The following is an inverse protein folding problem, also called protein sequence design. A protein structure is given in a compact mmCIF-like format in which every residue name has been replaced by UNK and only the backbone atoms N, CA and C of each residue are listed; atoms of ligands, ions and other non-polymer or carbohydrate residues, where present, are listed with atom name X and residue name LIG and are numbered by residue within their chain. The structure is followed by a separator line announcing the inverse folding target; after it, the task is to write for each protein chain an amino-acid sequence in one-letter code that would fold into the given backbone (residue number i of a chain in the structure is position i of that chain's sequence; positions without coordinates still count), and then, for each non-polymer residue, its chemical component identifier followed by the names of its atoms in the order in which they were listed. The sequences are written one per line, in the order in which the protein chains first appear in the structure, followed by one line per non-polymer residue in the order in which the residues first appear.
data_IF_519290487147
#
_entry.id   IF_519290487147
#
_cell.length_a   1.000
_cell.length_b   1.000
_cell.length_c   1.000
_cell.angle_alpha   90.00
_cell.angle_beta   90.00
_cell.angle_gamma   90.00
#
_symmetry.space_group_name_H-M   'P 1'
#
loop_
_entity.id
_entity.type
_entity.pdbx_description
1 polymer ?
#
# COMPACT_ATOMS: atom_id res chain seq x y z
N UNK A 1 -4.27 -27.27 19.97
CA UNK A 1 -5.09 -25.89 19.45
C UNK A 1 -4.51 -25.66 18.08
N UNK A 2 -4.55 -25.63 17.32
CA UNK A 2 -4.36 -25.46 15.95
C UNK A 2 -4.35 -23.99 15.55
N UNK A 3 -3.41 -22.65 14.83
CA UNK A 3 -4.34 -21.54 14.15
C UNK A 3 -5.18 -21.32 13.59
N UNK A 4 -5.84 -22.56 12.90
CA UNK A 4 -6.82 -22.69 12.60
C UNK A 4 -8.18 -22.67 13.29
N UNK A 5 -8.22 -23.15 14.66
CA UNK A 5 -9.22 -23.47 15.44
C UNK A 5 -9.37 -21.53 16.34
N UNK A 6 -8.38 -20.70 16.45
CA UNK A 6 -8.25 -19.48 16.55
C UNK A 6 -8.51 -18.52 15.51
N UNK A 7 -8.63 -18.78 14.93
CA UNK A 7 -9.82 -17.80 13.48
C UNK A 7 -11.16 -17.41 13.04
N UNK A 8 -11.36 -18.93 13.57
CA UNK A 8 -13.20 -19.04 13.27
C UNK A 8 -13.52 -18.80 11.75
N UNK A 9 -12.32 -19.31 10.85
CA UNK A 9 -12.73 -19.57 9.50
C UNK A 9 -13.36 -21.04 9.43
N UNK A 10 -14.32 -21.33 8.32
CA UNK A 10 -15.27 -22.51 7.83
C UNK A 10 -14.41 -23.03 7.56
N UNK A 11 -14.88 -24.92 8.10
CA UNK A 11 -14.12 -26.17 7.65
C UNK A 11 -14.79 -26.55 5.85
N UNK A 12 -14.16 -26.11 4.81
CA UNK A 12 -15.12 -26.43 3.58
C UNK A 12 -14.35 -28.10 3.78
N UNK A 13 -14.69 -29.32 3.49
CA UNK A 13 -13.99 -30.45 2.92
C UNK A 13 -14.12 -30.61 1.35
N UNK A 14 -12.63 -30.14 1.12
CA UNK A 14 -12.28 -30.96 -0.56
C UNK A 14 -12.14 -32.06 -0.32
N UNK A 15 -12.30 -32.78 -1.68
CA UNK A 15 -11.75 -34.20 -2.06
C UNK A 15 -10.85 -34.40 -2.52
N UNK A 16 -10.43 -35.99 -2.24
CA UNK A 16 -9.07 -36.16 -2.94
C UNK A 16 -9.31 -37.00 -4.56
N UNK A 17 -8.42 -36.26 -5.12
CA UNK A 17 -7.87 -36.79 -6.02
C UNK A 17 -7.19 -36.33 -7.87
N UNK A 18 -5.74 -36.31 -7.82
CA UNK A 18 -5.19 -36.34 -8.66
C UNK A 18 -5.35 -35.19 -9.87
N UNK A 19 -4.24 -34.91 -10.61
CA UNK A 19 -3.41 -34.74 -11.82
C UNK A 19 -2.33 -34.14 -11.60
N UNK A 20 -0.61 -34.82 -12.09
CA UNK A 20 0.09 -34.05 -11.97
C UNK A 20 0.72 -32.96 -13.28
N UNK A 21 0.23 -31.86 -12.97
CA UNK A 21 1.16 -31.16 -14.32
C UNK A 21 2.50 -30.07 -13.87
N UNK A 22 3.87 -31.19 -13.89
CA UNK A 22 5.29 -30.75 -13.90
C UNK A 22 5.15 -29.10 -13.97
N UNK A 23 5.75 -28.84 -12.72
CA UNK A 23 5.92 -27.26 -12.54
C UNK A 23 7.87 -27.39 -12.60
N UNK A 24 8.64 -26.24 -13.02
CA UNK A 24 9.36 -26.29 -13.56
C UNK A 24 10.88 -26.40 -12.48
N UNK A 25 11.97 -27.00 -12.39
CA UNK A 25 12.73 -27.36 -11.23
C UNK A 25 13.20 -26.06 -10.92
N UNK A 26 12.88 -25.19 -9.31
CA UNK A 26 13.39 -24.27 -8.77
C UNK A 26 14.37 -25.14 -8.12
N UNK A 27 15.43 -24.44 -8.83
CA UNK A 27 16.99 -24.87 -8.00
C UNK A 27 16.97 -24.58 -6.75
N UNK A 28 17.50 -26.13 -6.14
CA UNK A 28 17.66 -26.06 -4.52
C UNK A 28 18.85 -25.02 -4.01
N UNK A 29 18.53 -24.02 -3.81
CA UNK A 29 19.68 -23.18 -3.29
C UNK A 29 20.36 -24.20 -1.93
N UNK A 30 21.21 -24.94 -1.95
CA UNK A 30 22.27 -25.81 -0.75
C UNK A 30 21.95 -24.75 0.10
N UNK A 31 21.79 -25.32 1.45
CA UNK A 31 21.74 -24.91 2.91
C UNK A 31 23.68 -24.44 2.68
N UNK A 32 23.89 -23.05 3.24
CA UNK A 32 24.98 -22.70 3.80
C UNK A 32 24.95 -23.34 5.23
N UNK A 33 26.74 -24.02 5.37
CA UNK A 33 27.06 -24.90 6.84
C UNK A 33 26.90 -23.97 7.87
N UNK A 34 26.19 -24.09 8.63
CA UNK A 34 26.17 -23.38 10.23
C UNK A 34 24.82 -22.75 10.95
N UNK A 35 23.87 -22.92 9.43
CA UNK A 35 22.48 -22.51 10.05
C UNK A 35 21.46 -24.21 10.55
N UNK A 36 20.58 -24.37 11.22
CA UNK A 36 19.83 -25.05 11.63
C UNK A 36 18.73 -25.04 10.12
N UNK A 37 18.41 -26.32 10.31
CA UNK A 37 17.36 -26.64 8.83
C UNK A 37 16.06 -25.81 8.93
N UNK A 38 16.07 -26.20 10.77
CA UNK A 38 14.23 -25.36 11.10
C UNK A 38 14.33 -23.75 10.74
N UNK A 39 15.58 -23.34 11.20
CA UNK A 39 15.30 -21.68 11.12
C UNK A 39 15.62 -21.33 9.55
N UNK A 40 16.43 -22.03 8.57
CA UNK A 40 16.32 -21.89 7.11
C UNK A 40 15.50 -21.97 6.62
N UNK A 41 14.18 -22.83 6.72
CA UNK A 41 12.80 -22.98 6.42
C UNK A 41 11.87 -22.31 6.89
N UNK A 42 11.99 -21.65 7.93
CA UNK A 42 11.04 -20.88 8.88
C UNK A 42 11.14 -18.95 8.28
N UNK A 43 12.70 -18.89 7.97
CA UNK A 43 12.87 -17.53 7.56
C UNK A 43 12.65 -17.45 5.76
N UNK A 44 12.46 -18.97 5.01
CA UNK A 44 12.13 -18.92 3.57
C UNK A 44 13.62 -18.31 2.80
N UNK A 45 14.26 -18.27 3.35
CA UNK A 45 15.90 -18.05 3.14
C UNK A 45 16.38 -16.80 3.44
N UNK A 46 17.86 -16.48 3.35
CA UNK A 46 18.45 -15.37 3.93
C UNK A 46 18.04 -14.77 2.97
N UNK A 47 17.70 -13.08 3.19
CA UNK A 47 17.47 -12.17 2.81
C UNK A 47 18.95 -11.53 2.47
N UNK A 48 19.24 -11.39 1.07
CA UNK A 48 20.68 -10.94 0.65
C UNK A 48 20.67 -9.64 1.45
N UNK A 49 21.97 -9.45 2.35
CA UNK A 49 21.52 -8.25 3.22
C UNK A 49 22.82 -7.14 2.53
N UNK A 50 23.65 -8.10 1.74
CA UNK A 50 24.42 -7.21 0.28
C UNK A 50 24.27 -8.16 -0.83
N UNK A 51 24.44 -7.62 -1.91
CA UNK A 51 24.99 -8.45 -3.18
C UNK A 51 25.87 -9.26 -2.82
N UNK A 52 26.59 -10.07 -2.26
CA UNK A 52 27.39 -11.21 -2.34
C UNK A 52 27.51 -11.32 -3.96
N UNK A 53 28.98 -10.38 -4.44
CA UNK A 53 29.35 -10.64 -5.29
C UNK A 53 30.10 -12.52 -5.37
N UNK A 54 29.67 -13.17 -5.88
CA UNK A 54 29.56 -14.40 -5.83
C UNK A 54 31.10 -14.59 -6.56
N UNK A 55 32.45 -14.81 -5.99
CA UNK A 55 33.82 -15.14 -6.63
C UNK A 55 34.26 -15.72 -7.35
N UNK A 56 33.28 -16.57 -7.97
CA UNK A 56 33.53 -17.10 -9.23
C UNK A 56 33.07 -16.46 -10.23
N UNK A 57 32.36 -15.45 -10.51
CA UNK A 57 32.03 -14.20 -11.03
C UNK A 57 33.35 -13.25 -11.04
N UNK A 58 34.24 -13.22 -10.31
CA UNK A 58 35.49 -12.44 -10.59
C UNK A 58 36.36 -13.16 -11.23
N UNK A 59 36.25 -14.55 -11.43
CA UNK A 59 37.05 -15.16 -12.59
C UNK A 59 36.46 -15.46 -14.04
N UNK A 60 34.96 -14.60 -14.35
CA UNK A 60 34.73 -14.83 -15.90
C UNK A 60 35.62 -13.85 -16.21
N UNK A 61 36.16 -14.06 -17.75
CA UNK A 61 36.93 -13.93 -18.56
C UNK A 61 36.27 -12.23 -18.87
N UNK A 62 37.34 -11.31 -18.95
CA UNK A 62 36.82 -10.02 -18.91
C UNK A 62 35.80 -9.99 -20.40
N UNK A 63 34.44 -9.45 -20.09
CA UNK A 63 33.50 -8.75 -21.44
C UNK A 63 34.95 -8.63 -22.26
N UNK A 64 34.05 -8.89 -23.49
CA UNK A 64 35.04 -7.80 -24.83
C UNK A 64 35.00 -6.57 -24.90
N UNK A 65 36.45 -6.11 -25.15
CA UNK A 65 37.28 -4.81 -25.07
C UNK A 65 36.44 -4.05 -25.96
N UNK A 66 34.99 -3.67 -24.76
CA UNK A 66 34.40 -2.62 -25.63
C UNK A 66 35.02 -1.17 -24.80
N UNK A 67 35.41 -0.50 -25.57
CA UNK A 67 35.97 1.10 -25.50
C UNK A 67 34.60 1.88 -25.14
N UNK A 68 34.23 2.11 -23.98
CA UNK A 68 33.24 2.82 -23.44
C UNK A 68 33.85 4.40 -23.24
N UNK A 69 32.94 5.43 -23.90
CA UNK A 69 33.80 7.08 -23.64
C UNK A 69 32.01 7.60 -23.09
N UNK A 70 32.42 8.92 -22.48
CA UNK A 70 31.20 9.22 -21.95
C UNK A 70 31.25 10.78 -22.99
N UNK A 71 29.93 10.93 -23.66
CA UNK A 71 30.36 11.99 -24.78
C UNK A 71 29.11 12.97 -24.14
N UNK A 72 29.03 13.89 -23.76
CA UNK A 72 28.21 15.24 -23.87
C UNK A 72 27.81 15.29 -25.46
N UNK A 73 26.37 15.04 -25.41
CA UNK A 73 25.66 15.21 -26.56
C UNK A 73 24.33 15.80 -26.66
N UNK A 74 23.91 16.26 -27.58
CA UNK A 74 22.19 16.78 -27.38
C UNK A 74 21.64 16.07 -27.66
N UNK A 75 20.07 15.96 -27.07
CA UNK A 75 19.39 15.00 -27.58
C UNK A 75 17.90 15.84 -26.85
N UNK A 76 16.59 14.94 -28.11
CA UNK A 76 15.32 15.33 -27.66
C UNK A 76 14.67 14.19 -26.55
N UNK A 77 13.88 14.50 -26.38
CA UNK A 77 12.87 13.91 -25.27
C UNK A 77 11.41 13.66 -25.89
N UNK A 78 10.41 12.79 -26.60
CA UNK A 78 9.44 13.02 -26.99
C UNK A 78 8.13 12.73 -26.12
N UNK A 79 8.51 12.68 -25.00
CA UNK A 79 7.67 13.43 -23.39
C UNK A 79 7.63 14.75 -23.64
N UNK A 80 8.52 15.42 -24.51
CA UNK A 80 8.08 16.67 -24.43
C UNK A 80 7.66 17.35 -25.79
N UNK A 81 6.63 18.24 -26.16
CA UNK A 81 6.37 19.04 -27.14
C UNK A 81 6.54 20.29 -28.02
N UNK A 82 7.81 20.33 -27.34
CA UNK A 82 8.32 21.90 -27.58
C UNK A 82 9.83 21.44 -28.18
N UNK A 83 10.12 20.44 -28.41
CA UNK A 83 11.20 20.50 -28.95
C UNK A 83 12.69 21.10 -28.52
N UNK A 84 12.64 21.14 -27.47
CA UNK A 84 13.74 21.58 -26.35
C UNK A 84 14.96 20.19 -26.67
N UNK A 85 15.96 21.54 -27.09
CA UNK A 85 17.11 20.42 -27.29
C UNK A 85 17.88 20.40 -25.98
N UNK A 86 18.32 19.34 -25.04
CA UNK A 86 19.24 19.27 -23.72
C UNK A 86 20.53 18.51 -24.07
N UNK A 87 20.71 18.83 -23.09
CA UNK A 87 22.62 17.78 -23.34
C UNK A 87 22.57 17.31 -22.30
N UNK A 88 23.56 15.73 -22.04
CA UNK A 88 23.42 14.65 -20.98
C UNK A 88 24.99 14.24 -21.49
N UNK A 89 25.49 13.65 -20.36
CA UNK A 89 26.90 12.35 -20.63
C UNK A 89 25.66 11.07 -21.05
N UNK A 90 26.46 10.98 -22.54
CA UNK A 90 25.63 9.66 -23.14
C UNK A 90 26.83 8.40 -22.96
N UNK A 91 26.66 7.31 -22.87
CA UNK A 91 27.39 6.11 -22.57
C UNK A 91 27.66 5.67 -24.28
N UNK A 92 28.50 5.98 -25.05
CA UNK A 92 29.10 5.40 -25.87
C UNK A 92 29.94 4.32 -26.52
N UNK A 93 29.51 3.43 -26.91
CA UNK A 93 30.42 2.05 -26.87
C UNK A 93 30.60 1.93 -28.40
N UNK A 94 32.27 1.30 -28.36
CA UNK A 94 32.41 1.58 -29.48
C UNK A 94 32.10 2.95 -30.66
N UNK A 95 32.47 3.44 -30.00
CA UNK A 95 32.04 4.86 -31.02
C UNK A 95 31.08 5.08 -31.57
N UNK A 96 29.83 3.81 -31.12
CA UNK A 96 28.21 4.20 -31.38
C UNK A 96 27.42 5.10 -30.20
N UNK A 97 26.80 5.50 -30.64
CA UNK A 97 26.21 6.34 -29.36
C UNK A 97 24.74 5.82 -29.67
N UNK A 98 23.92 5.62 -28.12
CA UNK A 98 22.52 4.96 -28.04
C UNK A 98 22.11 5.34 -29.29
N UNK A 99 21.12 4.55 -29.86
CA UNK A 99 20.34 4.85 -31.08
C UNK A 99 18.74 4.74 -30.92
N UNK A 100 17.76 5.44 -30.58
CA UNK A 100 16.81 5.40 -30.07
C UNK A 100 15.82 6.71 -29.52
N UNK A 101 15.08 6.92 -29.10
CA UNK A 101 14.14 8.40 -27.89
C UNK A 101 14.97 8.33 -26.40
N UNK A 102 14.99 9.21 -25.75
CA UNK A 102 15.63 9.37 -24.67
C UNK A 102 15.29 8.37 -23.80
N UNK A 103 16.03 7.84 -23.28
CA UNK A 103 16.34 6.67 -22.09
C UNK A 103 14.87 7.06 -21.03
N UNK A 104 14.66 8.52 -20.47
CA UNK A 104 13.74 8.51 -19.67
C UNK A 104 12.44 8.91 -20.22
N UNK A 105 12.84 9.55 -21.74
CA UNK A 105 10.68 9.47 -21.87
C UNK A 105 9.66 8.62 -21.59
N UNK A 106 10.08 7.67 -21.25
CA UNK A 106 8.71 6.42 -21.48
C UNK A 106 8.57 6.21 -19.55
N UNK A 107 9.08 6.95 -18.97
CA UNK A 107 8.45 7.22 -17.56
C UNK A 107 7.79 8.82 -17.37
N UNK A 108 8.10 9.57 -18.57
CA UNK A 108 6.95 10.94 -18.23
C UNK A 108 5.62 10.20 -18.48
N UNK A 109 4.90 10.00 -17.41
CA UNK A 109 3.22 9.28 -17.04
C UNK A 109 2.52 10.64 -17.19
N UNK A 110 1.73 11.17 -17.99
CA UNK A 110 0.36 12.67 -17.52
C UNK A 110 -0.30 11.61 -17.25
N UNK A 111 -1.52 12.32 -15.60
CA UNK A 111 -2.34 11.63 -15.36
C UNK A 111 -3.39 11.95 -16.51
N UNK A 112 -4.36 11.11 -16.54
CA UNK A 112 -5.97 11.28 -17.17
C UNK A 112 -6.97 11.95 -16.34
N UNK A 113 -7.28 13.19 -16.80
CA UNK A 113 -7.83 14.09 -15.89
C UNK A 113 -9.61 14.14 -16.57
N UNK A 114 -10.12 14.16 -15.61
CA UNK A 114 -12.21 13.87 -15.89
C UNK A 114 -12.59 15.06 -16.61
N UNK A 115 -12.72 14.84 -17.80
CA UNK A 115 -13.25 16.48 -18.39
C UNK A 115 -14.85 16.00 -18.25
N UNK A 116 -15.47 17.55 -17.76
CA UNK A 116 -17.28 17.34 -17.81
C UNK A 116 -18.29 18.23 -18.67
N UNK A 117 -18.87 17.73 -19.37
CA UNK A 117 -19.64 19.35 -19.41
C UNK A 117 -20.63 20.42 -18.70
N UNK A 118 -21.40 21.60 -19.54
CA UNK A 118 -21.92 22.26 -18.60
C UNK A 118 -23.13 21.31 -18.04
N UNK A 119 -23.66 20.83 -18.92
CA UNK A 119 -24.99 20.23 -18.70
C UNK A 119 -24.92 19.06 -17.04
N UNK A 120 -23.82 18.05 -17.30
CA UNK A 120 -23.34 17.46 -16.47
C UNK A 120 -22.88 18.26 -14.84
N UNK A 121 -22.64 19.41 -15.32
CA UNK A 121 -22.17 19.70 -14.03
C UNK A 121 -23.49 20.32 -13.25
N UNK A 122 -24.71 21.53 -14.11
CA UNK A 122 -25.69 21.27 -13.07
C UNK A 122 -26.35 20.55 -12.91
N UNK A 123 -26.19 18.82 -13.39
CA UNK A 123 -27.40 18.00 -13.18
C UNK A 123 -26.36 17.28 -11.91
N UNK A 124 -25.60 17.01 -11.74
CA UNK A 124 -24.39 16.34 -11.10
C UNK A 124 -23.38 17.17 -9.79
N UNK A 125 -22.88 18.46 -10.10
CA UNK A 125 -21.61 18.90 -9.38
C UNK A 125 -22.35 20.20 -8.71
N UNK A 126 -23.34 20.87 -8.45
CA UNK A 126 -23.74 21.73 -8.13
C UNK A 126 -23.41 21.43 -6.35
N UNK A 127 -22.78 22.18 -5.94
CA UNK A 127 -21.97 22.78 -4.70
C UNK A 127 -22.22 24.24 -3.88
N UNK A 128 -22.96 24.38 -2.70
CA UNK A 128 -23.46 25.66 -2.17
C UNK A 128 -22.27 26.10 -1.87
N UNK A 129 -21.15 25.20 -1.73
CA UNK A 129 -19.64 25.93 -1.01
C UNK A 129 -18.44 25.95 -2.11
N UNK A 130 -18.51 26.00 -3.40
CA UNK A 130 -18.41 25.57 -4.70
C UNK A 130 -18.90 26.31 -5.95
N UNK A 131 -17.76 27.34 -6.46
CA UNK A 131 -18.79 27.30 -7.65
C UNK A 131 -18.02 26.86 -9.01
N UNK A 132 -18.69 27.42 -9.82
CA UNK A 132 -18.52 26.24 -11.42
C UNK A 132 -17.13 26.74 -12.22
N UNK A 133 -16.66 28.07 -11.48
CA UNK A 133 -15.39 28.37 -12.35
C UNK A 133 -14.43 28.23 -11.09
N UNK A 134 -14.05 28.33 -9.68
CA UNK A 134 -13.49 27.49 -8.78
C UNK A 134 -13.36 26.29 -9.33
N UNK A 135 -14.38 25.53 -9.81
CA UNK A 135 -14.20 23.71 -10.23
C UNK A 135 -13.41 23.62 -11.30
N UNK A 136 -13.62 24.38 -12.17
CA UNK A 136 -13.29 24.29 -14.02
C UNK A 136 -11.50 25.00 -13.70
N UNK A 137 -11.21 26.06 -12.72
CA UNK A 137 -9.92 26.14 -12.45
C UNK A 137 -9.26 24.93 -12.15
N UNK A 138 -10.02 24.35 -11.29
CA UNK A 138 -9.09 23.16 -9.99
C UNK A 138 -8.90 22.12 -10.86
N UNK A 139 -9.90 22.12 -12.04
CA UNK A 139 -10.19 21.00 -12.95
C UNK A 139 -8.59 21.26 -14.24
N UNK A 140 -8.46 22.68 -14.56
CA UNK A 140 -7.57 22.84 -15.11
C UNK A 140 -6.00 22.93 -14.51
N UNK A 141 -5.88 23.27 -13.33
CA UNK A 141 -4.92 23.28 -12.41
C UNK A 141 -3.83 21.24 -12.38
N UNK A 142 -5.17 20.77 -12.14
CA UNK A 142 -5.16 19.42 -12.25
C UNK A 142 -4.61 19.12 -13.61
N UNK A 143 -4.65 19.37 -14.71
CA UNK A 143 -4.12 18.86 -15.92
C UNK A 143 -2.96 19.48 -15.92
N UNK A 144 -2.39 20.97 -15.88
CA UNK A 144 -1.32 21.15 -15.83
C UNK A 144 -0.68 20.85 -15.01
N UNK A 145 -0.73 20.34 -13.36
CA UNK A 145 0.36 20.15 -12.75
C UNK A 145 0.18 18.51 -11.63
N UNK A 146 -0.41 17.45 -12.84
CA UNK A 146 -0.56 16.29 -12.66
C UNK A 146 -0.93 15.86 -11.69
N UNK A 147 -2.15 16.45 -11.03
CA UNK A 147 -2.70 16.52 -9.61
C UNK A 147 -1.86 16.38 -8.58
N UNK A 148 -0.83 17.34 -8.48
CA UNK A 148 0.11 17.65 -7.33
C UNK A 148 -0.61 18.63 -6.91
N UNK A 149 -1.49 18.37 -5.69
CA UNK A 149 -1.95 19.14 -5.04
C UNK A 149 -1.61 20.67 -4.03
N UNK A 150 -0.11 19.97 -3.35
CA UNK A 150 0.54 21.49 -3.05
C UNK A 150 1.01 22.17 -4.22
N UNK A 151 1.03 22.10 -5.21
CA UNK A 151 1.73 22.99 -6.50
C UNK A 151 0.43 23.61 -6.55
N UNK A 152 -1.07 22.81 -6.46
CA UNK A 152 -2.35 23.38 -7.14
C UNK A 152 -2.93 24.39 -6.31
N UNK A 153 -2.65 24.10 -5.09
CA UNK A 153 -3.18 24.85 -3.58
C UNK A 153 -2.56 26.23 -3.16
N UNK A 154 -1.18 25.92 -4.11
CA UNK A 154 -0.24 27.34 -3.78
C UNK A 154 -0.54 28.42 -4.85
N UNK A 155 -0.89 27.68 -6.27
CA UNK A 155 -1.61 28.47 -7.40
C UNK A 155 -2.64 28.76 -7.36
N UNK A 156 -4.13 28.24 -6.47
CA UNK A 156 -5.28 28.43 -6.61
C UNK A 156 -5.41 29.76 -5.81
N UNK A 157 -6.64 30.99 -6.56
CA UNK A 157 -6.79 31.77 -6.45
C UNK A 157 -7.36 32.27 -5.17
N UNK A 158 -8.17 31.05 -4.59
CA UNK A 158 -8.85 30.98 -2.97
C UNK A 158 -8.15 30.65 -2.20
N UNK A 159 -8.18 30.75 -0.68
CA UNK A 159 -7.18 30.42 0.16
C UNK A 159 -8.43 28.94 0.70
N UNK A 160 -8.06 28.31 -0.56
CA UNK A 160 -8.49 26.45 0.14
C UNK A 160 -7.78 25.47 0.11
N UNK A 161 -8.10 24.79 1.23
CA UNK A 161 -6.93 24.21 2.30
C UNK A 161 -6.45 22.92 0.52
N UNK A 162 -5.42 22.02 1.24
CA UNK A 162 -5.19 21.10 0.15
C UNK A 162 -5.64 19.84 0.22
N UNK A 163 -6.73 20.01 1.17
CA UNK A 163 -8.03 18.58 1.42
C UNK A 163 -8.83 18.84 1.08
N UNK A 164 -9.97 20.39 0.92
CA UNK A 164 -10.46 20.93 0.58
C UNK A 164 -10.60 21.02 -1.23
N UNK A 165 -9.42 20.95 -1.82
CA UNK A 165 -9.66 20.38 -3.03
C UNK A 165 -9.45 19.06 -3.60
N UNK A 166 -8.88 18.37 -2.78
CA UNK A 166 -9.07 16.92 -3.12
C UNK A 166 -10.50 16.75 -2.74
N UNK A 167 -11.05 17.36 -1.95
CA UNK A 167 -12.42 16.67 -1.74
C UNK A 167 -13.28 17.02 -2.76
N UNK A 168 -13.24 17.90 -3.51
CA UNK A 168 -13.63 18.82 -4.34
C UNK A 168 -13.21 17.46 -6.00
N UNK A 169 -12.21 17.86 -6.00
CA UNK A 169 -11.55 17.31 -7.47
C UNK A 169 -12.45 15.26 -7.36
N UNK A 170 -12.03 14.70 -5.99
CA UNK A 170 -12.42 13.46 -5.98
C UNK A 170 -13.94 13.25 -6.18
N UNK A 171 -14.60 14.18 -5.33
CA UNK A 171 -16.20 13.97 -5.47
C UNK A 171 -16.96 14.04 -7.08
N UNK A 172 -16.50 15.11 -7.55
CA UNK A 172 -16.63 15.31 -8.78
C UNK A 172 -16.54 14.17 -9.76
N UNK A 173 -14.74 13.50 -9.55
CA UNK A 173 -14.53 12.88 -10.68
C UNK A 173 -15.29 11.42 -9.85
N UNK A 174 -15.84 11.13 -8.66
CA UNK A 174 -16.81 10.10 -8.63
C UNK A 174 -18.17 10.27 -8.99
N UNK A 175 -18.47 11.23 -8.99
CA UNK A 175 -20.09 11.40 -9.65
C UNK A 175 -20.42 11.36 -11.18
N UNK A 176 -18.92 11.92 -11.78
CA UNK A 176 -18.86 11.79 -12.92
C UNK A 176 -18.51 10.44 -13.25
N UNK A 177 -17.72 9.42 -12.69
CA UNK A 177 -17.44 8.51 -12.96
C UNK A 177 -18.90 7.34 -13.08
N UNK A 178 -19.95 7.64 -11.65
CA UNK A 178 -21.07 6.82 -11.63
C UNK A 178 -22.15 7.68 -12.21
N UNK A 179 -22.49 9.15 -12.88
CA UNK A 179 -23.31 9.28 -14.01
C UNK A 179 -22.95 8.78 -15.78
N UNK A 180 -21.73 8.95 -15.89
CA UNK A 180 -21.39 7.95 -17.16
C UNK A 180 -21.48 6.56 -17.16
N UNK A 181 -21.63 5.67 -16.18
CA UNK A 181 -21.98 4.30 -15.92
C UNK A 181 -23.59 3.61 -16.42
N UNK A 182 -23.55 2.88 -17.26
CA UNK A 182 -24.21 2.24 -17.70
C UNK A 182 -25.46 1.60 -16.61
N UNK A 183 -25.03 0.90 -14.95
CA UNK A 183 -24.98 0.59 -14.56
C UNK A 183 -24.28 0.44 -13.13
N UNK A 184 -25.05 0.92 -11.74
CA UNK A 184 -24.12 0.80 -10.46
C UNK A 184 -23.21 -0.28 -10.46
N UNK A 185 -23.61 -1.22 -10.82
CA UNK A 185 -22.96 -2.34 -10.59
C UNK A 185 -21.27 -2.49 -11.53
N UNK A 186 -21.54 -1.18 -12.25
CA UNK A 186 -20.22 -1.45 -13.14
C UNK A 186 -18.79 -1.02 -12.48
N UNK A 187 -19.66 0.03 -11.58
CA UNK A 187 -18.09 1.08 -11.08
C UNK A 187 -17.99 0.57 -9.48
N UNK A 188 -18.94 -0.36 -8.45
CA UNK A 188 -18.69 -0.62 -7.42
C UNK A 188 -17.66 -0.77 -7.02
N UNK A 189 -16.90 -1.73 -7.78
CA UNK A 189 -15.57 -2.30 -7.80
C UNK A 189 -13.84 -0.91 -7.92
N UNK A 190 -14.60 0.10 -8.09
CA UNK A 190 -14.06 1.12 -9.01
C UNK A 190 -13.04 1.64 -7.42
N UNK A 191 -12.24 2.03 -7.46
CA UNK A 191 -11.39 2.60 -5.89
C UNK A 191 -12.10 4.05 -5.77
N UNK A 192 -12.38 4.83 -6.61
CA UNK A 192 -13.05 6.15 -6.31
C UNK A 192 -14.52 6.08 -5.90
N UNK A 193 -15.17 5.08 -5.92
CA UNK A 193 -16.60 4.36 -5.30
C UNK A 193 -16.76 3.72 -4.03
N UNK A 194 -15.46 2.65 -4.51
CA UNK A 194 -15.32 1.55 -3.10
C UNK A 194 -14.78 2.49 -1.69
N UNK A 195 -14.23 3.18 -2.06
CA UNK A 195 -13.22 3.76 -0.89
C UNK A 195 -13.13 5.28 -1.04
N UNK A 196 -14.46 6.16 -1.20
CA UNK A 196 -14.57 7.28 -1.05
C UNK A 196 -13.53 8.36 -0.39
N UNK A 197 -12.80 9.43 -1.08
CA UNK A 197 -12.24 10.17 -0.28
C UNK A 197 -12.68 11.03 1.00
N UNK A 198 -12.12 10.97 2.25
CA UNK A 198 -12.66 11.31 3.40
C UNK A 198 -11.69 12.48 4.08
N UNK A 199 -12.30 13.55 3.78
CA UNK A 199 -11.25 14.74 3.85
C UNK A 199 -11.28 14.95 5.62
N UNK A 200 -11.94 14.62 6.16
CA UNK A 200 -12.14 14.58 7.57
C UNK A 200 -10.78 13.94 8.06
N UNK A 201 -10.76 12.14 7.83
CA UNK A 201 -9.68 11.56 7.93
C UNK A 201 -8.12 11.99 7.33
N UNK A 202 -8.57 12.61 6.57
CA UNK A 202 -7.19 12.81 6.04
C UNK A 202 -6.32 14.39 7.03
N UNK A 203 -7.63 15.34 7.22
CA UNK A 203 -7.34 16.47 8.16
C UNK A 203 -6.43 15.74 9.62
N UNK A 204 -6.92 15.07 9.84
CA UNK A 204 -6.66 14.17 11.24
C UNK A 204 -5.51 13.45 11.15
N UNK A 205 -4.73 12.98 10.29
CA UNK A 205 -3.77 11.96 9.32
C UNK A 205 -2.94 13.00 9.86
N UNK A 206 -3.01 14.51 8.67
CA UNK A 206 -2.30 15.36 8.84
C UNK A 206 -1.98 16.23 10.27
N UNK A 207 -2.78 16.38 11.07
CA UNK A 207 -2.44 17.06 12.35
C UNK A 207 -1.89 16.05 13.02
N UNK A 208 -2.09 14.75 13.19
CA UNK A 208 -1.34 13.16 13.55
C UNK A 208 0.25 13.64 13.24
N UNK A 209 0.36 13.67 11.88
CA UNK A 209 1.78 13.53 11.30
C UNK A 209 2.52 14.95 11.48
N UNK A 210 2.03 16.06 12.01
CA UNK A 210 2.69 17.55 12.30
C UNK A 210 2.93 17.41 13.47
N UNK A 211 2.10 16.83 14.55
CA UNK A 211 2.33 16.41 16.11
C UNK A 211 3.91 15.57 15.61
N UNK A 212 3.88 14.05 15.32
CA UNK A 212 4.64 13.36 15.50
C UNK A 212 6.25 13.98 14.94
N UNK A 213 6.02 15.42 13.63
CA UNK A 213 7.35 15.92 13.36
C UNK A 213 8.15 16.79 13.90
N UNK A 214 6.98 17.60 14.70
CA UNK A 214 7.08 18.69 15.51
C UNK A 214 7.69 17.84 16.97
N UNK A 215 7.95 16.77 17.50
CA UNK A 215 8.40 15.83 18.50
C UNK A 215 9.76 16.54 18.96
N UNK A 216 9.72 16.92 20.03
CA UNK A 216 11.34 17.57 20.55
C UNK A 216 12.13 15.74 21.15
N UNK A 217 12.89 15.77 21.33
CA UNK A 217 14.03 14.39 21.59
C UNK A 217 13.47 14.51 23.19
N UNK A 218 13.36 14.81 23.69
CA UNK A 218 12.98 15.11 25.07
C UNK A 218 11.54 14.46 25.57
N UNK A 219 10.51 14.85 24.42
CA UNK A 219 9.35 14.51 24.29
C UNK A 219 8.98 12.70 23.95
N UNK A 220 10.08 13.02 22.96
CA UNK A 220 10.24 10.87 22.51
C UNK A 220 10.24 10.36 23.58
N UNK A 221 11.63 10.42 24.48
CA UNK A 221 11.77 9.97 25.96
C UNK A 221 11.06 9.73 26.74
N UNK A 222 10.19 10.55 27.26
CA UNK A 222 9.50 10.66 28.30
C UNK A 222 8.46 9.84 27.62
N UNK A 223 7.96 9.69 26.39
CA UNK A 223 6.79 9.14 25.51
C UNK A 223 7.37 7.55 25.65
N UNK A 224 8.28 7.34 25.53
CA UNK A 224 8.90 6.07 25.51
C UNK A 224 8.78 5.49 26.62
N UNK A 225 9.07 6.49 28.17
CA UNK A 225 9.22 5.91 29.53
C UNK A 225 7.54 5.75 29.84
N UNK A 226 6.54 6.29 29.10
CA UNK A 226 5.09 6.27 29.33
C UNK A 226 4.78 5.28 28.84
N UNK A 227 5.14 4.60 27.56
CA UNK A 227 4.49 3.56 26.97
C UNK A 227 5.49 2.34 27.54
N UNK A 228 6.55 2.21 27.91
CA UNK A 228 7.24 1.25 29.04
C UNK A 228 5.92 0.99 30.31
N UNK A 229 5.69 2.00 30.75
CA UNK A 229 5.11 1.88 32.20
C UNK A 229 3.48 1.14 31.89
N UNK A 230 3.25 1.72 30.57
CA UNK A 230 1.68 1.37 30.09
C UNK A 230 1.78 -0.02 30.09
N UNK A 231 2.94 -0.40 29.22
CA UNK A 231 2.98 -1.91 29.27
C UNK A 231 2.96 -2.85 30.07
N UNK A 232 4.25 -2.61 31.18
CA UNK A 232 4.38 -3.32 32.22
C UNK A 232 2.75 -3.35 32.66
N UNK A 233 1.66 -1.90 33.51
CA UNK A 233 0.34 -2.07 33.51
C UNK A 233 -0.08 -3.15 32.76
N UNK A 234 -0.16 -3.11 31.70
CA UNK A 234 -1.09 -4.09 30.78
C UNK A 234 -1.25 -5.13 31.16
N UNK A 235 0.28 -5.89 31.10
CA UNK A 235 1.37 -6.90 31.38
C UNK A 235 0.71 -7.95 32.89
N UNK A 236 0.48 -7.08 33.86
CA UNK A 236 0.24 -7.12 35.44
C UNK A 236 -0.88 -7.22 35.36
N UNK A 237 -1.81 -6.33 34.31
CA UNK A 237 -3.69 -6.49 34.50
C UNK A 237 -3.98 -8.42 34.00
N UNK A 238 -3.18 -8.51 32.87
CA UNK A 238 -3.33 -9.76 32.16
C UNK A 238 -3.21 -10.87 33.02
N UNK A 239 -2.37 -11.02 33.67
CA UNK A 239 -1.26 -12.07 34.72
C UNK A 239 -2.52 -12.26 35.80
N UNK A 240 -3.47 -10.65 36.01
CA UNK A 240 -4.27 -10.70 37.53
C UNK A 240 -5.77 -11.53 37.01
N UNK A 241 -5.84 -11.24 35.83
CA UNK A 241 -7.03 -11.74 35.12
C UNK A 241 -6.85 -13.60 34.48
N UNK A 242 -5.68 -13.58 34.56
CA UNK A 242 -5.59 -15.28 34.25
C UNK A 242 -5.24 -15.84 35.65
N UNK A 243 -5.37 -15.51 36.69
CA UNK A 243 -5.52 -16.00 37.30
C UNK A 243 -6.67 -16.09 38.50
N UNK A 244 -7.62 -15.72 38.35
CA UNK A 244 -9.12 -15.82 38.52
C UNK A 244 -10.21 -16.69 37.78
N UNK A 245 -9.52 -17.09 36.95
CA UNK A 245 -10.18 -19.02 36.52
C UNK A 245 -9.32 -19.47 36.72
N UNK A 246 -9.71 -20.55 38.14
CA UNK A 246 -10.46 -21.80 38.08
C UNK A 246 -10.74 -21.84 39.78
N UNK A 247 -12.30 -21.26 39.87
CA UNK A 247 -13.16 -21.83 41.25
C UNK A 247 -14.53 -21.91 41.26
N UNK A 248 -15.05 -22.62 40.55
CA UNK A 248 -16.38 -23.23 40.47
C UNK A 248 -16.30 -25.02 41.82
N UNK A 249 -17.05 -24.40 42.71
CA UNK A 249 -16.74 -25.58 43.60
C UNK A 249 -17.28 -26.87 43.20
N UNK A 250 -16.39 -28.03 43.37
CA UNK A 250 -17.19 -29.50 42.97
C UNK A 250 -18.07 -29.56 43.97
N UNK A 251 -19.39 -29.80 43.54
CA UNK A 251 -19.92 -30.70 44.40
C UNK A 251 -19.51 -32.38 44.68
N UNK A 252 -19.62 -33.03 45.24
CA UNK A 252 -19.13 -34.35 45.38
C UNK A 252 -19.74 -34.78 46.65
N UNK A 253 -20.76 -35.28 46.72
CA UNK A 253 -20.54 -36.77 47.49
C UNK A 253 -21.89 -37.87 47.03
N UNK A 254 -21.72 -38.59 46.52
CA UNK A 254 -22.51 -39.61 46.94
C UNK A 254 -23.32 -40.26 47.44
N UNK A 255 -24.23 -41.58 47.46
CA UNK A 255 -24.52 -42.81 47.03
C UNK A 255 -25.59 -43.14 46.65
N UNK A 256 -26.34 -44.20 45.75
CA UNK A 256 -27.10 -44.63 45.20
C UNK A 256 -28.19 -46.15 46.13
N UNK A 257 -28.94 -46.05 45.41
CA UNK A 257 -29.72 -47.42 45.00
C UNK A 257 -30.38 -48.03 46.55
N UNK A 258 -32.04 -47.94 46.54
CA UNK A 258 -32.75 -49.07 47.08
C UNK A 258 -34.06 -48.91 45.91
N UNK A 259 -34.80 -49.71 45.19
CA UNK A 259 -35.98 -49.67 44.50
C UNK A 259 -37.70 -49.87 45.11
N UNK A 260 -38.07 -49.87 43.78
CA UNK A 260 -39.16 -50.78 43.89
C UNK A 260 -40.81 -49.85 43.80
N UNK A 261 -41.22 -49.47 42.76
CA UNK A 261 -42.58 -50.23 42.14
C UNK A 261 -43.83 -49.24 42.65
N UNK A 262 -44.44 -50.02 41.59
CA UNK A 262 -46.37 -48.92 41.35
C UNK A 262 -46.60 -47.86 41.12
N UNK A 263 -47.07 -47.71 40.03
CA UNK A 263 -48.68 -47.64 39.27
C UNK A 263 -49.90 -46.69 39.59
N UNK A 264 -50.24 -46.18 38.50
CA UNK A 264 -51.53 -45.15 38.57
C UNK A 264 -51.79 -43.73 39.29
N UNK A 265 -52.59 -42.51 38.81
CA UNK A 265 -53.08 -42.45 37.96
C UNK A 265 -52.93 -41.37 37.55
#
# INVERSE_FOLDING_TARGET
MDAKDILGLPKTPLPLSQEKKSQPKKDSQRKPDGISREVYALTGGLAPLMPSIDVSQLKRRPPSDEKITWQWLPFTSSARKDNLQLYHWVRVVNGVPPTGDYSFAKYNKSVDVVKYTEEEYEKYLTDPMWTKEETDQLFDLCERFDLRFVVIADRFTSSRSVEELKDRYYNVSRAMLIARAPSPGDVSGHPLVKEPYNSSQETERKRALSMVLSQTKHQERKDTQVLAEAKRIAESRMTALGTEEPALPVASNFDPDIAEVAVNL
#
